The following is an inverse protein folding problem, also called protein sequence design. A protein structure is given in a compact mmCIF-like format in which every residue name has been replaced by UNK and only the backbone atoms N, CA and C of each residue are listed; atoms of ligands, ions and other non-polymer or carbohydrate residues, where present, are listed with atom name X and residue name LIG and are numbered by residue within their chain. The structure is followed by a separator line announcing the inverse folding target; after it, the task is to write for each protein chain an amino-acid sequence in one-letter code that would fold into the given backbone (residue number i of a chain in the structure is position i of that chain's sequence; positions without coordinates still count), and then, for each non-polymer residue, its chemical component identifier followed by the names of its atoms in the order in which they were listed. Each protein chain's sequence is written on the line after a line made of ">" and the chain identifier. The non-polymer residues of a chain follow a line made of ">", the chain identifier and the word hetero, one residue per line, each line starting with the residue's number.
data_IF_739077614577
#
_entry.id   IF_739077614577
#
_cell.length_a   1.000
_cell.length_b   1.000
_cell.length_c   1.000
_cell.angle_alpha   90.00
_cell.angle_beta   90.00
_cell.angle_gamma   90.00
#
_symmetry.space_group_name_H-M   'P 1'
#
loop_
_entity.id
_entity.type
_entity.pdbx_description
1 polymer ?
#
# COMPACT_ATOMS: atom_id res chain seq x y z
N UNK A 1 -25.49 -9.51 -3.85
CA UNK A 1 -25.45 -9.09 -5.65
C UNK A 1 -23.93 -9.37 -5.57
N UNK A 2 -24.01 -10.47 -6.48
CA UNK A 2 -22.61 -10.39 -6.86
C UNK A 2 -21.29 -9.38 -7.16
N UNK A 3 -20.56 -9.23 -7.10
CA UNK A 3 -19.54 -8.05 -7.52
C UNK A 3 -19.14 -8.06 -9.02
N UNK A 4 -19.19 -7.20 -9.87
CA UNK A 4 -18.90 -7.29 -11.38
C UNK A 4 -17.09 -8.13 -11.66
N UNK A 5 -16.67 -8.59 -12.14
CA UNK A 5 -15.78 -8.55 -12.75
C UNK A 5 -14.53 -7.50 -13.44
N UNK A 6 -13.41 -7.45 -13.26
CA UNK A 6 -12.47 -6.31 -13.72
C UNK A 6 -13.29 -6.29 -15.23
N UNK A 7 -13.67 -7.33 -16.35
CA UNK A 7 -14.08 -6.96 -17.65
C UNK A 7 -15.48 -6.67 -17.84
N UNK A 8 -15.86 -7.11 -16.77
CA UNK A 8 -17.39 -6.20 -16.99
C UNK A 8 -17.38 -4.54 -16.51
N UNK A 9 -15.94 -3.85 -15.51
CA UNK A 9 -15.95 -2.82 -15.34
C UNK A 9 -15.67 -1.86 -16.48
N UNK A 10 -15.03 -2.76 -17.57
CA UNK A 10 -14.36 -2.05 -19.36
C UNK A 10 -15.68 -1.46 -19.68
N UNK A 11 -16.70 -2.28 -19.52
CA UNK A 11 -17.42 -1.73 -20.55
C UNK A 11 -19.23 -1.50 -20.13
N UNK A 12 -18.83 -1.16 -18.61
CA UNK A 12 -20.27 -0.05 -18.53
C UNK A 12 -20.49 1.05 -18.60
N UNK A 13 -21.90 1.08 -18.65
CA UNK A 13 -22.45 2.25 -19.43
C UNK A 13 -22.81 3.31 -18.07
N UNK A 14 -23.16 2.75 -16.90
CA UNK A 14 -23.49 3.66 -16.10
C UNK A 14 -22.69 4.30 -14.59
N UNK A 15 -20.83 4.34 -15.23
CA UNK A 15 -20.46 4.97 -14.44
C UNK A 15 -18.97 5.15 -15.62
N UNK A 16 -18.18 5.86 -15.44
CA UNK A 16 -16.92 5.83 -16.38
C UNK A 16 -16.41 4.10 -16.38
N UNK A 17 -15.77 4.13 -17.53
CA UNK A 17 -15.19 2.62 -17.67
C UNK A 17 -14.28 2.23 -17.03
N UNK A 18 -14.05 0.93 -16.92
CA UNK A 18 -12.75 0.76 -15.81
C UNK A 18 -12.36 1.15 -14.64
N UNK A 19 -13.90 1.83 -14.33
CA UNK A 19 -13.71 2.42 -12.83
C UNK A 19 -15.10 1.42 -12.41
N UNK A 20 -14.36 1.13 -10.97
CA UNK A 20 -15.32 0.74 -9.51
C UNK A 20 -16.58 1.22 -8.94
N UNK A 21 -16.92 2.73 -9.62
CA UNK A 21 -17.40 3.75 -9.05
C UNK A 21 -18.84 3.55 -8.81
N UNK A 22 -19.87 3.28 -7.92
CA UNK A 22 -20.85 3.03 -7.44
C UNK A 22 -21.21 1.39 -7.08
N UNK A 23 -20.09 0.51 -7.58
CA UNK A 23 -20.11 -0.73 -7.54
C UNK A 23 -20.60 -1.07 -5.92
N UNK A 24 -19.97 -0.44 -4.89
CA UNK A 24 -20.04 -0.60 -3.25
C UNK A 24 -21.55 0.69 -2.40
N UNK A 25 -21.75 1.20 -3.31
CA UNK A 25 -22.66 2.34 -3.10
C UNK A 25 -22.19 3.52 -3.68
N UNK A 26 -23.11 4.87 -4.08
CA UNK A 26 -23.02 5.81 -4.17
C UNK A 26 -22.11 6.93 -3.74
N UNK A 27 -22.15 6.77 -2.34
CA UNK A 27 -22.03 7.35 -1.01
C UNK A 27 -20.38 6.79 -0.39
N UNK A 28 -20.01 5.42 -1.29
CA UNK A 28 -19.02 4.89 -0.43
C UNK A 28 -17.16 5.88 -0.20
N UNK A 29 -16.73 5.57 0.89
CA UNK A 29 -15.26 6.57 0.86
C UNK A 29 -13.90 5.33 1.30
N UNK A 30 -14.62 4.17 1.33
CA UNK A 30 -13.51 3.58 1.90
C UNK A 30 -13.31 2.28 0.55
N UNK A 31 -14.11 1.99 -0.71
CA UNK A 31 -13.51 1.27 -2.13
C UNK A 31 -13.33 -0.32 -1.36
N UNK A 32 -12.18 -0.55 -1.82
CA UNK A 32 -12.11 -2.24 -1.70
C UNK A 32 -11.97 -2.82 -0.63
N UNK A 33 -11.70 -1.94 0.57
CA UNK A 33 -12.07 -2.33 2.07
C UNK A 33 -13.10 -2.92 2.98
N UNK A 34 -14.37 -2.58 2.04
CA UNK A 34 -15.74 -3.38 1.91
C UNK A 34 -15.80 -4.69 1.54
N UNK A 35 -14.55 -5.30 1.46
CA UNK A 35 -14.32 -6.89 1.13
C UNK A 35 -13.73 -7.61 2.09
N UNK A 36 -13.41 -6.44 2.84
CA UNK A 36 -12.57 -7.13 4.50
C UNK A 36 -13.93 -7.15 5.25
N UNK A 37 -15.02 -8.01 5.03
CA UNK A 37 -16.18 -7.79 5.78
C UNK A 37 -16.08 -8.47 7.28
N UNK A 38 -17.32 -8.70 8.36
CA UNK A 38 -17.05 -8.46 9.59
C UNK A 38 -16.60 -10.52 9.50
N UNK A 39 -17.76 -11.27 8.94
CA UNK A 39 -17.43 -12.54 8.68
C UNK A 39 -16.32 -13.11 8.01
N UNK A 40 -15.44 -12.63 7.24
CA UNK A 40 -13.86 -12.40 6.78
C UNK A 40 -13.57 -12.55 7.38
N UNK A 41 -13.39 -10.91 8.96
CA UNK A 41 -12.82 -10.65 9.55
C UNK A 41 -12.35 -12.19 11.01
N UNK A 42 -13.68 -12.51 10.76
CA UNK A 42 -13.76 -13.83 12.07
C UNK A 42 -12.93 -14.60 11.40
N UNK A 43 -13.04 -15.17 10.46
CA UNK A 43 -12.26 -16.10 9.49
C UNK A 43 -11.43 -16.30 9.64
N UNK A 44 -10.31 -14.58 9.21
CA UNK A 44 -8.87 -14.77 9.81
C UNK A 44 -8.46 -14.79 10.62
N UNK A 45 -9.68 -14.50 12.05
CA UNK A 45 -9.01 -14.53 13.06
C UNK A 45 -8.81 -15.60 13.66
N UNK A 46 -9.46 -16.99 12.89
CA UNK A 46 -9.28 -18.02 13.09
C UNK A 46 -7.75 -18.96 13.16
N UNK A 47 -7.29 -17.80 12.08
CA UNK A 47 -5.78 -18.14 11.46
C UNK A 47 -4.67 -18.11 12.55
N UNK A 48 -4.87 -17.55 13.47
CA UNK A 48 -4.17 -17.45 14.76
C UNK A 48 -3.68 -18.09 15.60
N UNK A 49 -3.01 -18.83 15.07
CA UNK A 49 -2.65 -20.42 15.93
C UNK A 49 -1.72 -20.15 17.22
N UNK A 50 -0.70 -18.94 17.34
CA UNK A 50 0.36 -18.78 18.10
C UNK A 50 0.84 -17.78 19.14
N UNK A 51 -0.39 -16.96 18.28
CA UNK A 51 -0.79 -15.47 18.68
C UNK A 51 0.57 -14.58 18.85
N UNK A 52 1.54 -14.81 18.11
CA UNK A 52 2.92 -14.03 17.92
C UNK A 52 2.37 -12.95 17.05
N UNK A 53 2.87 -11.97 17.44
CA UNK A 53 2.79 -10.34 16.48
C UNK A 53 3.56 -9.89 16.45
N UNK A 54 3.56 -9.59 14.48
CA UNK A 54 4.41 -8.79 14.33
C UNK A 54 4.25 -7.26 13.21
N UNK A 55 5.10 -6.34 14.10
CA UNK A 55 4.67 -4.60 13.67
C UNK A 55 5.49 -5.05 12.17
N UNK A 56 4.48 -4.41 11.72
CA UNK A 56 4.89 -4.30 10.02
C UNK A 56 5.20 -2.63 9.53
N UNK A 57 5.33 -2.20 10.90
CA UNK A 57 5.36 -0.53 10.78
C UNK A 57 6.80 -0.48 10.79
N UNK A 58 7.76 0.74 10.16
CA UNK A 58 8.57 0.93 10.42
C UNK A 58 9.03 2.09 12.01
N UNK A 59 10.27 2.16 12.08
CA UNK A 59 10.13 3.79 12.82
C UNK A 59 10.04 4.63 11.92
N UNK A 60 9.23 5.67 12.13
CA UNK A 60 8.71 6.76 11.68
C UNK A 60 10.30 7.18 11.23
N UNK A 61 11.49 7.29 12.03
CA UNK A 61 12.88 7.71 10.93
C UNK A 61 13.25 7.00 10.35
N UNK A 62 12.93 6.05 9.56
CA UNK A 62 13.37 5.14 8.68
C UNK A 62 12.33 5.11 7.85
N UNK A 63 12.59 5.39 5.89
CA UNK A 63 13.87 5.27 5.90
C UNK A 63 14.42 6.81 5.69
N UNK A 64 15.97 6.64 6.20
CA UNK A 64 16.85 7.95 6.59
C UNK A 64 18.26 7.78 5.29
N UNK A 65 17.92 8.54 4.55
CA UNK A 65 17.56 9.97 4.74
C UNK A 65 15.49 9.92 4.13
N UNK A 66 14.81 10.87 4.40
CA UNK A 66 13.70 10.49 4.07
C UNK A 66 13.47 10.36 2.24
N UNK A 67 12.21 10.02 2.05
CA UNK A 67 12.34 10.03 0.37
C UNK A 67 11.38 10.93 -0.43
N UNK A 68 11.41 11.26 -1.79
CA UNK A 68 10.22 11.78 -2.01
C UNK A 68 10.21 13.24 -1.66
N UNK A 69 11.74 13.91 -1.57
CA UNK A 69 11.97 15.42 -0.96
C UNK A 69 11.63 15.87 0.62
N UNK A 70 10.53 14.78 1.24
CA UNK A 70 9.98 15.09 2.34
C UNK A 70 11.10 15.19 3.44
N UNK A 71 10.83 16.23 4.65
CA UNK A 71 11.00 16.84 5.73
C UNK A 71 10.96 15.21 6.92
N UNK A 72 12.24 15.43 7.69
CA UNK A 72 11.88 14.20 8.83
C UNK A 72 11.06 15.11 9.45
N UNK A 73 10.53 14.15 10.62
CA UNK A 73 9.78 15.23 11.65
C UNK A 73 10.62 15.32 13.04
N UNK A 74 10.19 16.39 13.67
CA UNK A 74 11.13 16.42 15.12
C UNK A 74 10.38 16.08 16.30
N UNK A 75 10.71 15.32 17.17
CA UNK A 75 10.48 14.56 18.31
C UNK A 75 11.25 15.45 19.43
N UNK A 76 10.14 15.89 19.53
CA UNK A 76 10.56 16.75 21.69
C UNK A 76 10.00 16.37 22.42
N UNK A 77 10.77 15.42 23.30
CA UNK A 77 10.19 15.03 25.05
C UNK A 77 9.65 16.76 25.41
N UNK A 78 9.10 16.70 26.16
CA UNK A 78 8.51 17.88 27.12
C UNK A 78 8.21 17.01 28.37
N UNK A 79 9.07 17.69 29.32
CA UNK A 79 9.29 17.49 30.42
C UNK A 79 8.51 17.95 31.58
N UNK A 80 7.65 17.34 32.51
CA UNK A 80 7.12 18.13 33.34
C UNK A 80 7.68 17.69 34.84
N UNK A 81 7.43 18.43 36.03
CA UNK A 81 7.98 17.64 37.40
C UNK A 81 7.87 16.11 37.61
N UNK A 82 6.96 16.01 37.25
CA UNK A 82 6.61 14.57 37.34
C UNK A 82 6.18 13.24 36.33
N UNK A 83 6.32 14.12 34.76
CA UNK A 83 5.98 13.00 33.66
C UNK A 83 6.55 13.54 32.42
N UNK A 84 6.72 12.65 31.68
CA UNK A 84 7.48 12.90 30.48
C UNK A 84 5.94 12.85 29.18
N UNK A 85 6.12 13.60 28.69
CA UNK A 85 4.88 13.96 27.23
C UNK A 85 5.82 14.13 26.11
N UNK A 86 5.00 14.35 24.70
CA UNK A 86 5.88 14.31 23.86
C UNK A 86 5.47 14.99 22.39
N UNK A 87 6.18 15.79 21.95
CA UNK A 87 5.59 16.21 20.79
C UNK A 87 6.15 15.83 19.41
N UNK A 88 5.71 16.14 18.31
CA UNK A 88 6.14 15.69 17.03
C UNK A 88 5.50 16.66 16.30
N UNK A 89 6.71 17.28 15.48
CA UNK A 89 6.55 17.98 14.48
C UNK A 89 6.93 17.82 13.26
N UNK A 90 5.79 18.18 12.26
CA UNK A 90 5.99 18.29 11.00
C UNK A 90 6.30 17.01 10.28
N UNK A 91 5.46 15.77 10.97
CA UNK A 91 5.15 14.49 10.72
C UNK A 91 4.14 14.19 9.24
N UNK A 92 5.25 13.71 8.02
CA UNK A 92 4.34 13.24 6.89
C UNK A 92 4.15 11.72 7.35
N UNK A 93 3.07 11.59 7.20
CA UNK A 93 2.19 10.34 6.86
C UNK A 93 2.87 9.28 6.42
N UNK A 94 3.37 10.24 4.84
CA UNK A 94 3.92 9.56 3.91
C UNK A 94 5.33 9.23 3.93
N UNK A 95 6.20 9.95 5.13
CA UNK A 95 7.33 9.65 4.93
C UNK A 95 7.96 8.15 5.56
N UNK A 96 7.33 7.18 6.06
CA UNK A 96 7.62 5.86 6.60
C UNK A 96 6.47 4.90 6.01
N UNK A 97 6.08 4.04 7.06
CA UNK A 97 5.47 2.60 6.54
C UNK A 97 4.09 3.10 6.56
N UNK A 98 3.27 3.15 5.55
CA UNK A 98 2.32 4.25 5.03
C UNK A 98 1.09 3.60 5.06
N UNK A 99 -0.36 4.30 5.30
CA UNK A 99 -1.42 4.08 4.12
C UNK A 99 -1.98 5.32 3.61
N UNK A 100 -2.05 4.96 2.15
CA UNK A 100 -2.37 6.33 1.38
C UNK A 100 -4.14 5.44 1.10
N UNK A 101 -4.61 7.21 1.28
CA UNK A 101 -6.47 6.97 1.24
C UNK A 101 -7.07 7.04 0.07
N UNK A 102 -8.58 7.04 -0.37
CA UNK A 102 -8.96 7.26 -1.48
C UNK A 102 -8.33 8.96 -2.06
N UNK A 103 -8.29 9.82 -1.21
CA UNK A 103 -8.00 11.18 -1.09
C UNK A 103 -6.39 11.38 -1.62
N UNK A 104 -5.26 10.17 -1.98
CA UNK A 104 -4.13 10.11 -1.99
C UNK A 104 -4.04 10.75 -3.67
N UNK A 105 -4.61 10.16 -4.30
CA UNK A 105 -4.73 10.52 -5.67
C UNK A 105 -5.62 10.42 -6.60
N UNK A 106 -5.79 11.74 -7.15
CA UNK A 106 -6.29 11.65 -8.30
C UNK A 106 -6.14 11.29 -9.98
N UNK A 107 -7.22 10.83 -10.13
CA UNK A 107 -6.95 10.58 -11.64
C UNK A 107 -7.17 11.37 -12.45
N UNK A 108 -6.08 12.13 -13.65
CA UNK A 108 -5.91 13.05 -14.16
C UNK A 108 -7.28 13.46 -15.28
N UNK A 109 -8.34 12.87 -15.43
CA UNK A 109 -9.17 13.11 -16.24
C UNK A 109 -10.24 12.88 -14.99
N UNK A 110 -10.93 11.58 -14.53
CA UNK A 110 -11.64 11.24 -13.78
C UNK A 110 -11.64 11.78 -12.77
N UNK A 111 -11.04 12.26 -12.27
CA UNK A 111 -10.56 12.95 -10.75
C UNK A 111 -10.62 11.99 -9.49
N UNK A 112 -11.61 11.85 -8.53
CA UNK A 112 -11.25 11.30 -7.05
C UNK A 112 -12.40 9.99 -7.50
N UNK A 113 -11.74 9.28 -6.32
CA UNK A 113 -12.98 8.34 -6.42
C UNK A 113 -14.54 8.34 -6.37
N UNK A 114 -14.80 7.49 -7.16
CA UNK A 114 -16.46 7.46 -6.70
C UNK A 114 -16.95 8.93 -7.34
N UNK A 115 -16.15 9.75 -8.04
CA UNK A 115 -16.54 10.80 -8.44
C UNK A 115 -16.43 12.08 -7.40
N UNK A 116 -16.42 11.99 -6.43
CA UNK A 116 -15.99 13.38 -5.20
C UNK A 116 -15.29 14.05 -5.86
N UNK A 117 -16.22 15.85 -5.97
CA UNK A 117 -15.45 16.53 -6.30
C UNK A 117 -14.13 17.01 -5.13
N UNK A 118 -13.16 17.64 -5.96
CA UNK A 118 -12.14 18.12 -6.19
C UNK A 118 -12.11 19.00 -3.73
N UNK A 119 -12.89 19.80 -4.21
CA UNK A 119 -13.69 20.71 -3.39
C UNK A 119 -14.28 19.70 -2.01
N UNK A 120 -14.45 18.48 -1.98
CA UNK A 120 -14.79 18.12 -0.81
C UNK A 120 -13.96 17.15 -0.56
N UNK A 121 -12.38 17.35 -1.24
CA UNK A 121 -11.29 16.30 -0.03
C UNK A 121 -10.43 17.99 0.49
N UNK A 122 -9.71 17.37 0.94
CA UNK A 122 -9.11 17.84 1.85
C UNK A 122 -9.10 18.09 3.48
N UNK A 123 -8.73 19.51 4.38
CA UNK A 123 -8.01 19.32 6.19
C UNK A 123 -10.02 19.72 6.24
N UNK A 124 -10.00 19.21 7.67
CA UNK A 124 -10.97 18.95 8.50
C UNK A 124 -12.33 18.07 8.64
N UNK A 125 -13.44 18.34 9.15
CA UNK A 125 -14.70 17.82 9.53
C UNK A 125 -15.39 17.66 8.37
N UNK A 126 -15.81 16.60 7.76
CA UNK A 126 -16.69 16.49 6.58
C UNK A 126 -15.97 16.49 5.32
N UNK A 127 -14.97 16.47 4.67
CA UNK A 127 -13.83 15.85 4.08
C UNK A 127 -14.45 14.78 3.70
N UNK A 128 -14.21 14.44 2.22
CA UNK A 128 -14.43 12.92 1.83
C UNK A 128 -13.37 12.48 1.77
N UNK A 129 -13.40 10.86 1.25
CA UNK A 129 -12.61 10.00 1.34
C UNK A 129 -10.87 10.19 1.80
N UNK A 130 -10.96 10.63 2.76
CA UNK A 130 -10.12 10.90 3.92
C UNK A 130 -9.72 9.44 4.70
N UNK A 131 -8.09 9.32 5.82
CA UNK A 131 -7.87 8.31 6.38
C UNK A 131 -8.88 8.38 7.65
N UNK A 132 -9.35 9.13 7.93
CA UNK A 132 -10.76 9.03 9.07
C UNK A 132 -11.50 8.01 8.95
N UNK A 133 -12.01 7.78 7.64
CA UNK A 133 -13.13 7.06 6.96
C UNK A 133 -12.62 5.97 7.45
N UNK A 134 -11.32 5.17 7.02
CA UNK A 134 -10.53 4.41 7.38
C UNK A 134 -10.49 3.86 8.91
N UNK A 135 -10.23 4.91 9.36
CA UNK A 135 -10.19 4.89 11.04
C UNK A 135 -10.94 4.49 11.66
N UNK A 136 -11.75 5.36 11.10
CA UNK A 136 -13.49 4.68 12.31
C UNK A 136 -13.92 3.95 11.85
N UNK A 137 -13.52 3.34 10.90
CA UNK A 137 -14.10 1.57 10.66
C UNK A 137 -13.23 0.30 11.49
N UNK A 138 -11.80 0.93 11.71
CA UNK A 138 -10.85 -0.21 11.47
C UNK A 138 -10.08 -0.86 10.23
N UNK A 139 -9.24 -1.78 10.18
CA UNK A 139 -8.69 -2.43 9.41
C UNK A 139 -8.83 -3.93 9.91
N UNK A 140 -9.22 -5.00 9.45
CA UNK A 140 -9.49 -6.38 9.99
C UNK A 140 -9.51 -7.69 9.09
N UNK A 141 -8.55 -7.71 8.42
CA UNK A 141 -8.31 -8.69 7.02
C UNK A 141 -7.73 -10.03 7.37
N UNK A 142 -7.99 -11.03 6.45
CA UNK A 142 -7.21 -12.04 5.94
C UNK A 142 -5.74 -11.62 5.49
N UNK A 143 -4.50 -11.66 6.24
CA UNK A 143 -3.26 -11.37 5.10
C UNK A 143 -2.66 -12.56 4.14
N UNK A 144 -2.48 -12.72 2.76
CA UNK A 144 -1.06 -13.35 2.27
C UNK A 144 -0.09 -12.14 2.07
N UNK A 145 0.85 -12.74 2.71
CA UNK A 145 2.26 -12.79 2.42
C UNK A 145 2.87 -13.71 1.14
N UNK A 146 3.31 -12.22 -0.12
CA UNK A 146 3.96 -13.30 -0.93
C UNK A 146 5.75 -12.65 -0.98
N UNK A 147 6.52 -13.56 -0.61
CA UNK A 147 7.83 -13.33 -0.59
C UNK A 147 8.09 -13.54 -1.69
N UNK A 148 7.93 -12.80 -2.88
CA UNK A 148 8.78 -12.31 -4.06
C UNK A 148 9.97 -12.38 -4.26
N UNK A 149 10.78 -11.65 -3.42
CA UNK A 149 12.24 -11.53 -2.97
C UNK A 149 12.88 -13.15 -2.86
N UNK A 150 12.51 -13.81 -2.02
CA UNK A 150 12.83 -15.06 -1.57
C UNK A 150 12.36 -16.18 -2.83
N UNK A 151 11.25 -16.11 -3.39
CA UNK A 151 11.07 -16.62 -4.53
C UNK A 151 11.42 -16.62 -5.91
N UNK A 152 11.71 -15.88 -6.09
CA UNK A 152 12.92 -15.14 -7.33
C UNK A 152 14.30 -15.46 -6.87
N UNK A 153 14.92 -15.18 -6.09
CA UNK A 153 16.09 -15.76 -5.50
C UNK A 153 16.23 -16.88 -5.63
N UNK A 154 15.29 -18.14 -5.13
CA UNK A 154 14.90 -19.69 -5.58
C UNK A 154 15.59 -20.31 -6.63
N UNK A 155 15.19 -19.52 -7.72
CA UNK A 155 15.57 -19.93 -9.30
C UNK A 155 16.59 -18.93 -9.85
N UNK A 156 17.51 -18.65 -8.90
CA UNK A 156 18.89 -17.90 -9.25
C UNK A 156 18.41 -16.37 -10.26
N UNK A 157 16.81 -15.72 -10.28
CA UNK A 157 16.78 -14.49 -11.16
C UNK A 157 16.56 -13.34 -9.51
N UNK A 158 17.30 -13.45 -8.43
CA UNK A 158 17.10 -12.32 -7.26
C UNK A 158 16.83 -10.71 -7.75
N UNK A 159 15.89 -10.21 -6.59
CA UNK A 159 15.29 -8.99 -6.71
C UNK A 159 16.40 -8.17 -6.64
N UNK A 160 16.33 -7.19 -7.34
CA UNK A 160 17.74 -6.12 -6.83
C UNK A 160 17.01 -4.42 -6.55
N UNK A 161 17.45 -4.44 -5.25
CA UNK A 161 16.89 -3.22 -4.39
C UNK A 161 16.91 -1.93 -5.44
N UNK A 162 17.95 -1.91 -6.42
CA UNK A 162 18.39 -0.49 -6.84
C UNK A 162 18.32 -0.40 -7.73
N UNK A 163 17.11 -1.22 -8.66
CA UNK A 163 17.26 -1.02 -10.11
C UNK A 163 15.43 -1.40 -10.34
N UNK A 164 15.13 -0.73 -11.50
CA UNK A 164 13.73 -1.06 -11.94
C UNK A 164 13.70 -2.69 -12.21
N UNK A 165 12.92 -3.49 -11.23
CA UNK A 165 12.80 -4.64 -11.87
C UNK A 165 10.93 -4.27 -11.30
N UNK A 166 10.43 -5.25 -12.65
CA UNK A 166 8.90 -5.20 -12.74
C UNK A 166 8.44 -6.49 -12.07
N UNK A 167 7.58 -6.54 -11.19
CA UNK A 167 6.97 -7.71 -10.73
C UNK A 167 5.35 -7.66 -11.02
N UNK A 168 4.83 -8.81 -12.11
CA UNK A 168 3.83 -8.62 -13.15
C UNK A 168 3.10 -9.71 -12.10
N UNK A 169 1.99 -9.95 -12.54
CA UNK A 169 0.81 -11.10 -11.93
C UNK A 169 1.26 -12.47 -12.25
N UNK A 170 1.76 -12.58 -13.07
CA UNK A 170 3.14 -14.03 -12.81
C UNK A 170 3.93 -14.06 -11.74
N UNK A 171 4.88 -13.35 -11.68
CA UNK A 171 5.34 -13.52 -10.14
C UNK A 171 4.49 -13.81 -8.73
N UNK A 172 3.87 -13.03 -8.84
CA UNK A 172 2.53 -12.73 -8.04
C UNK A 172 1.99 -14.34 -7.45
N UNK A 173 1.50 -14.98 -8.39
CA UNK A 173 0.80 -16.24 -9.14
C UNK A 173 2.17 -17.38 -8.43
N UNK A 174 3.51 -17.26 -9.51
CA UNK A 174 4.03 -18.07 -9.03
C UNK A 174 4.69 -18.27 -8.05
N UNK A 175 4.22 -17.55 -6.78
CA UNK A 175 5.08 -16.98 -5.63
C UNK A 175 4.13 -17.72 -4.55
N UNK A 176 2.53 -17.26 -5.27
CA UNK A 176 1.56 -18.18 -4.22
C UNK A 176 1.61 -19.53 -4.62
N UNK A 177 1.47 -19.73 -5.63
CA UNK A 177 2.09 -21.39 -5.78
C UNK A 177 3.05 -22.13 -5.34
N UNK A 178 4.53 -20.99 -5.04
CA UNK A 178 5.51 -22.01 -4.52
C UNK A 178 5.19 -22.15 -2.96
N UNK A 179 4.75 -21.33 -2.37
CA UNK A 179 3.98 -20.94 -0.97
C UNK A 179 2.88 -21.56 -0.46
N UNK A 180 2.55 -22.37 -1.74
CA UNK A 180 1.19 -23.36 -1.45
C UNK A 180 0.07 -22.28 -0.44
N UNK A 181 -0.12 -21.05 -0.93
CA UNK A 181 -1.01 -20.40 -0.52
C UNK A 181 -1.76 -20.18 -1.55
N UNK A 182 -3.42 -19.36 -1.09
CA UNK A 182 -4.50 -19.23 -2.22
C UNK A 182 -4.31 -17.67 -1.61
N UNK A 183 -5.45 -16.99 -2.35
CA UNK A 183 -5.60 -15.67 -2.33
C UNK A 183 -7.09 -15.99 -2.08
N UNK A 184 -7.95 -15.21 -0.83
CA UNK A 184 -8.85 -15.52 -0.67
C UNK A 184 -9.69 -13.97 -0.96
N UNK A 185 -11.03 -13.66 -1.19
CA UNK A 185 -11.72 -12.65 -1.23
C UNK A 185 -11.76 -11.80 0.13
N UNK A 186 -11.43 -10.63 0.17
CA UNK A 186 -11.51 -9.77 1.11
C UNK A 186 -9.55 -9.79 1.91
N UNK A 187 -8.75 -10.61 1.44
CA UNK A 187 -7.45 -10.79 1.83
C UNK A 187 -6.87 -9.19 1.44
N UNK A 188 -5.64 -8.95 2.51
CA UNK A 188 -4.79 -8.23 2.22
C UNK A 188 -3.41 -8.63 1.67
N UNK A 189 -3.28 -8.60 0.47
CA UNK A 189 -2.13 -9.12 -0.42
C UNK A 189 -1.12 -8.19 -0.07
N UNK A 190 -0.02 -8.50 0.90
CA UNK A 190 1.68 -8.21 1.06
C UNK A 190 2.80 -8.87 0.56
N UNK A 191 3.23 -8.13 -0.58
CA UNK A 191 4.17 -8.41 -1.62
C UNK A 191 5.55 -7.90 -0.88
N UNK A 192 6.33 -8.80 -0.17
CA UNK A 192 7.96 -8.50 0.01
C UNK A 192 8.53 -8.38 -1.34
N UNK A 193 9.25 -7.45 -1.71
CA UNK A 193 10.25 -7.18 -2.90
C UNK A 193 11.63 -7.05 -2.25
N UNK A 194 11.87 -7.28 -0.92
CA UNK A 194 13.28 -7.27 -0.59
C UNK A 194 14.06 -5.91 -0.43
N UNK A 195 12.78 -4.68 -1.14
CA UNK A 195 13.81 -3.11 -0.78
C UNK A 195 14.37 -2.86 0.22
N UNK A 196 13.61 -2.78 1.18
CA UNK A 196 13.87 -2.53 2.56
C UNK A 196 15.44 -3.19 2.81
N UNK A 197 15.19 -4.42 3.10
CA UNK A 197 16.54 -5.64 3.21
C UNK A 197 17.99 -4.57 2.86
N UNK A 198 17.89 -4.27 1.50
CA UNK A 198 18.36 -3.81 0.37
C UNK A 198 18.91 -2.14 0.99
N UNK A 199 18.04 -1.18 1.26
CA UNK A 199 18.33 -0.04 1.65
C UNK A 199 19.12 -0.09 2.61
N UNK A 200 18.59 -0.88 4.09
CA UNK A 200 19.54 -0.87 5.38
C UNK A 200 21.00 -1.94 5.11
N UNK A 201 20.83 -2.31 3.90
CA UNK A 201 22.72 -2.91 3.97
C UNK A 201 23.51 -1.94 2.90
N UNK A 202 22.53 -0.75 2.39
CA UNK A 202 23.53 0.20 1.72
C UNK A 202 24.20 1.44 2.19
N UNK A 203 25.37 1.72 1.78
CA UNK A 203 25.57 2.75 2.28
C UNK A 203 24.85 4.12 2.27
N UNK A 204 25.43 5.19 3.12
CA UNK A 204 24.45 6.71 3.42
C UNK A 204 24.91 7.12 1.61
N UNK A 205 25.47 7.20 0.90
CA UNK A 205 25.82 7.56 -0.44
C UNK A 205 24.72 7.23 -1.29
N UNK A 206 24.44 5.78 -1.34
CA UNK A 206 23.58 4.90 -2.31
C UNK A 206 21.81 5.68 -1.53
N UNK A 207 22.07 5.30 -0.30
CA UNK A 207 20.79 5.64 0.23
C UNK A 207 20.10 7.22 -0.12
N UNK A 208 21.25 8.14 -0.63
CA UNK A 208 21.03 9.45 -0.23
C UNK A 208 20.61 9.71 -1.80
N UNK A 209 21.38 8.90 -2.85
CA UNK A 209 20.87 8.89 -4.38
C UNK A 209 19.86 8.67 -4.22
N UNK A 210 19.37 7.44 -3.60
CA UNK A 210 17.64 7.12 -3.44
C UNK A 210 17.19 8.15 -3.54
N UNK A 211 17.03 8.87 -1.75
CA UNK A 211 16.42 9.55 -1.46
C UNK A 211 16.44 11.32 -2.28
N UNK A 212 17.17 11.42 -3.15
CA UNK A 212 17.37 12.86 -4.17
C UNK A 212 16.30 13.01 -4.94
N UNK A 213 15.47 11.60 -4.32
CA UNK A 213 14.18 12.18 -5.37
C UNK A 213 13.07 12.51 -4.84
N UNK A 214 12.73 14.23 -5.88
CA UNK A 214 11.75 14.70 -6.08
C UNK A 214 10.85 14.82 -7.01
N UNK A 215 9.63 14.83 -6.06
CA UNK A 215 8.44 15.26 -7.23
C UNK A 215 8.80 16.35 -8.45
N UNK A 216 8.90 16.44 -9.35
CA UNK A 216 9.06 17.03 -10.96
C UNK A 216 7.50 17.68 -10.92
N UNK A 217 7.04 19.25 -11.18
CA UNK A 217 5.88 19.59 -11.87
C UNK A 217 5.76 19.37 -13.35
N UNK A 218 6.89 19.44 -14.01
CA UNK A 218 7.32 18.74 -14.98
C UNK A 218 7.01 16.85 -15.22
N UNK A 219 6.09 16.38 -15.26
CA UNK A 219 5.33 15.56 -15.15
C UNK A 219 6.85 14.35 -16.49
N UNK A 220 7.26 15.00 -17.56
CA UNK A 220 7.92 14.75 -18.90
C UNK A 220 8.98 13.91 -18.25
N UNK A 221 9.60 15.24 -17.08
CA UNK A 221 11.03 14.45 -16.51
C UNK A 221 11.15 13.35 -15.35
N UNK A 222 9.84 13.07 -14.94
CA UNK A 222 9.63 12.09 -14.24
C UNK A 222 10.84 10.70 -14.11
N UNK A 223 10.97 10.06 -15.36
CA UNK A 223 12.46 8.94 -15.51
C UNK A 223 13.50 9.60 -15.03
N UNK A 224 13.62 11.16 -15.10
CA UNK A 224 15.37 11.37 -15.23
C UNK A 224 15.51 11.39 -13.84
N UNK A 225 14.27 11.84 -13.22
CA UNK A 225 14.43 12.58 -11.57
C UNK A 225 14.04 11.37 -10.51
N UNK A 226 13.47 10.52 -10.85
CA UNK A 226 12.94 8.81 -9.97
C UNK A 226 14.48 7.75 -10.09
N UNK A 227 15.20 7.91 -9.23
CA UNK A 227 16.01 6.99 -9.10
C UNK A 227 15.41 5.44 -9.06
N UNK A 228 16.11 4.15 -9.58
CA UNK A 228 15.01 3.12 -9.94
C UNK A 228 15.07 2.02 -8.39
N UNK A 229 13.78 1.76 -8.70
CA UNK A 229 13.34 0.83 -7.37
C UNK A 229 12.37 -0.55 -7.97
N UNK A 230 12.56 -1.54 -7.44
CA UNK A 230 11.84 -2.69 -8.03
C UNK A 230 10.25 -2.56 -7.29
N UNK A 231 9.52 -3.16 -8.05
CA UNK A 231 8.36 -2.46 -7.57
C UNK A 231 7.07 -3.42 -8.48
N UNK A 232 5.87 -3.62 -8.38
CA UNK A 232 4.77 -3.97 -9.37
C UNK A 232 4.74 -3.30 -10.75
N UNK A 233 4.55 -4.37 -11.35
CA UNK A 233 4.28 -3.62 -13.03
C UNK A 233 2.95 -2.86 -13.11
N UNK A 234 3.48 -1.43 -13.63
CA UNK A 234 1.99 -0.49 -13.73
C UNK A 234 1.48 -1.32 -15.12
N UNK A 235 0.64 -2.21 -14.83
CA UNK A 235 -0.19 -2.58 -15.79
C UNK A 235 -1.35 -2.99 -15.47
N UNK A 236 -2.33 -3.21 -16.54
CA UNK A 236 -4.07 -2.92 -16.30
C UNK A 236 -4.21 -4.74 -15.91
N UNK A 237 -3.57 -5.53 -16.39
CA UNK A 237 -3.80 -7.09 -15.97
C UNK A 237 -3.72 -7.15 -14.28
N UNK A 238 -2.53 -6.56 -13.93
CA UNK A 238 -2.18 -6.33 -12.84
C UNK A 238 -4.05 -5.83 -11.58
N UNK A 239 -4.36 -4.62 -11.98
CA UNK A 239 -5.41 -4.17 -11.14
C UNK A 239 -6.61 -5.12 -11.63
N UNK A 240 -6.55 -5.52 -12.72
CA UNK A 240 -7.75 -6.37 -13.45
C UNK A 240 -7.87 -7.48 -11.96
N UNK A 241 -6.42 -8.53 -12.10
CA UNK A 241 -6.52 -9.97 -11.21
C UNK A 241 -6.61 -9.22 -9.74
N UNK A 242 -5.94 -7.85 -9.03
CA UNK A 242 -6.54 -7.78 -7.83
C UNK A 242 -7.87 -7.36 -7.53
N UNK A 243 -8.72 -6.55 -8.71
CA UNK A 243 -9.87 -6.59 -8.52
C UNK A 243 -10.69 -8.06 -8.18
N UNK A 244 -10.02 -9.15 -9.25
CA UNK A 244 -10.75 -10.04 -9.68
C UNK A 244 -10.63 -11.67 -8.78
N UNK A 245 -9.90 -11.15 -7.80
CA UNK A 245 -9.33 -11.62 -6.57
C UNK A 245 -9.91 -10.84 -5.11
N UNK A 246 -10.74 -10.33 -5.34
CA UNK A 246 -10.95 -9.39 -4.46
C UNK A 246 -10.35 -8.95 -3.30
N UNK A 247 -9.14 -8.80 -3.76
CA UNK A 247 -8.13 -7.70 -2.81
C UNK A 247 -8.85 -6.85 -1.70
N UNK A 248 -8.65 -6.73 -0.83
CA UNK A 248 -9.03 -5.54 0.38
C UNK A 248 -7.98 -4.09 0.00
N UNK A 249 -7.09 -4.83 -0.07
CA UNK A 249 -5.45 -3.83 -0.22
C UNK A 249 -4.34 -4.49 -0.49
N UNK A 250 -3.90 -4.02 -1.31
CA UNK A 250 -2.69 -4.25 -1.44
C UNK A 250 -1.34 -3.40 -1.18
N UNK A 251 -0.01 -4.00 -0.79
CA UNK A 251 0.88 -3.62 0.15
C UNK A 251 1.84 -3.94 0.31
N UNK A 252 3.27 -3.19 -0.16
CA UNK A 252 4.94 -3.67 -0.26
C UNK A 252 5.67 -2.82 0.40
N UNK A 253 6.83 -3.69 0.46
CA UNK A 253 8.02 -2.91 1.58
C UNK A 253 8.86 -1.85 1.05
N UNK A 254 8.04 -1.73 -0.34
CA UNK A 254 9.20 -0.44 -1.42
C UNK A 254 8.21 0.87 -1.16
N UNK A 255 9.20 2.13 -1.98
CA UNK A 255 8.82 3.49 -1.44
C UNK A 255 7.76 4.18 -2.43
N UNK A 256 7.10 2.90 -3.39
CA UNK A 256 6.23 3.92 -4.28
C UNK A 256 5.40 2.70 -4.65
N UNK A 257 5.30 1.47 -4.19
CA UNK A 257 4.11 0.22 -4.46
C UNK A 257 4.80 -0.64 -5.62
N UNK A 258 4.53 0.53 -6.97
CA UNK A 258 4.96 0.06 -8.45
C UNK A 258 7.06 0.18 -8.72
N UNK A 259 7.33 -0.50 -9.56
CA UNK A 259 8.77 -0.14 -9.66
C UNK A 259 8.58 1.54 -10.54
N UNK A 260 9.36 1.93 -9.85
CA UNK A 260 10.19 3.26 -10.15
C UNK A 260 11.32 3.37 -11.35
N UNK A 261 11.79 4.29 -12.12
CA UNK A 261 10.88 4.93 -12.66
C UNK A 261 9.81 4.38 -13.01
N UNK A 262 8.47 5.51 -12.60
CA UNK A 262 6.94 5.11 -13.60
C UNK A 262 6.67 6.95 -14.59
N UNK A 263 5.76 6.60 -14.93
CA UNK A 263 5.38 8.43 -15.59
C UNK A 263 4.06 8.21 -15.61
N UNK A 264 3.94 9.64 -15.09
CA UNK A 264 2.00 9.95 -14.32
C UNK A 264 1.47 10.89 -15.61
N UNK A 265 1.87 10.71 -17.04
CA UNK A 265 1.74 11.37 -18.27
C UNK A 265 0.35 10.56 -19.11
N UNK A 266 0.66 8.82 -18.38
CA UNK A 266 -0.06 8.00 -18.89
C UNK A 266 -0.86 7.34 -17.78
N UNK A 267 -2.07 7.14 -17.97
CA UNK A 267 -2.90 6.12 -16.68
C UNK A 267 -1.99 5.06 -16.54
N UNK A 268 -1.66 4.55 -17.96
CA UNK A 268 -1.21 3.10 -17.89
C UNK A 268 0.34 3.44 -17.47
N UNK A 269 0.98 4.70 -17.10
CA UNK A 269 2.45 4.63 -16.58
C UNK A 269 2.49 4.96 -15.27
N UNK A 270 1.39 4.58 -14.68
CA UNK A 270 1.34 5.06 -12.88
C UNK A 270 0.47 3.87 -12.40
N UNK A 271 0.47 2.77 -11.71
CA UNK A 271 -0.51 1.80 -11.56
C UNK A 271 -1.50 2.71 -9.98
N UNK A 272 -0.47 3.71 -9.29
CA UNK A 272 -1.56 4.55 -8.39
C UNK A 272 -3.26 4.71 -9.35
N UNK A 273 -2.87 5.31 -10.43
CA UNK A 273 -4.14 5.75 -11.35
C UNK A 273 -5.62 4.61 -10.98
N UNK A 274 -4.57 3.62 -11.55
CA UNK A 274 -5.72 2.55 -11.62
C UNK A 274 -6.28 1.81 -10.17
N UNK A 275 -5.36 2.20 -9.72
CA UNK A 275 -5.75 1.35 -8.01
C UNK A 275 -6.80 2.62 -7.06
N UNK A 276 -6.08 3.54 -7.38
CA UNK A 276 -6.65 4.60 -5.78
C UNK A 276 -8.32 5.16 -6.87
N UNK A 277 -7.78 6.12 -7.54
CA UNK A 277 -9.20 6.62 -8.11
C UNK A 277 -10.10 5.73 -8.82
N UNK A 278 -9.45 5.12 -9.24
CA UNK A 278 -10.61 4.04 -10.83
C UNK A 278 -10.57 2.85 -9.77
N UNK A 279 -10.30 2.02 -9.07
CA UNK A 279 -10.79 0.68 -8.16
C UNK A 279 -10.95 0.89 -6.81
N UNK A 280 -10.54 2.01 -6.43
CA UNK A 280 -10.99 2.37 -4.58
C UNK A 280 -10.42 1.16 -3.97
N UNK A 281 -8.97 1.11 -4.57
CA UNK A 281 -7.84 0.34 -3.49
C UNK A 281 -7.30 0.77 -2.21
N UNK A 282 -7.18 -0.06 -1.65
CA UNK A 282 -6.34 0.63 -0.26
C UNK A 282 -5.23 0.03 -1.07
N UNK A 283 -3.89 1.24 -0.55
CA UNK A 283 -2.39 0.79 -1.03
C UNK A 283 -1.83 1.07 0.16
N UNK A 284 -0.60 0.68 0.66
CA UNK A 284 0.31 0.42 1.42
C UNK A 284 1.77 0.61 1.03
N UNK A 285 2.71 1.45 1.41
CA UNK A 285 3.92 1.41 0.48
C UNK A 285 5.01 1.44 2.32
N UNK A 286 6.00 0.93 2.10
CA UNK A 286 7.25 0.72 2.62
C UNK A 286 7.23 -0.06 3.89
N UNK A 287 6.25 -0.97 4.16
CA UNK A 287 5.83 -2.29 5.03
C UNK A 287 6.98 -3.00 5.28
N UNK A 288 7.60 -3.12 7.31
CA UNK A 288 8.42 -4.05 6.96
C UNK A 288 8.09 -5.32 7.19
N UNK A 289 8.62 -6.11 6.17
CA UNK A 289 8.02 -7.24 5.93
C UNK A 289 8.70 -8.89 6.66
N UNK A 290 10.10 -7.89 7.03
CA UNK A 290 11.40 -8.76 6.61
C UNK A 290 11.54 -9.61 7.92
N UNK A 291 10.57 -9.52 9.27
CA UNK A 291 10.81 -10.49 10.54
C UNK A 291 9.40 -11.50 10.18
N UNK A 292 8.15 -11.54 9.12
CA UNK A 292 7.03 -11.62 9.35
C UNK A 292 7.53 -12.81 8.16
N UNK A 293 8.60 -12.53 6.78
CA UNK A 293 8.31 -13.38 6.27
C UNK A 293 9.52 -14.42 6.15
N UNK A 294 10.33 -14.74 7.57
CA UNK A 294 11.44 -15.13 8.51
C UNK A 294 10.55 -16.10 8.60
N UNK A 295 9.37 -15.66 9.77
CA UNK A 295 8.50 -16.19 9.94
C UNK A 295 8.03 -17.63 9.65
N UNK A 296 7.05 -17.24 8.46
CA UNK A 296 6.35 -17.31 7.08
C UNK A 296 7.10 -18.48 6.60
N UNK A 297 8.17 -18.50 6.16
CA UNK A 297 9.13 -19.22 5.82
C UNK A 297 9.52 -20.43 6.71
N UNK A 298 9.45 -20.18 7.81
CA UNK A 298 10.50 -21.59 9.19
C UNK A 298 9.28 -21.93 9.29
N UNK A 299 8.04 -21.72 9.59
CA UNK A 299 6.78 -22.10 9.89
C UNK A 299 6.17 -23.15 8.75
N UNK A 300 6.19 -22.66 7.21
CA UNK A 300 5.43 -22.80 5.81
C UNK A 300 4.09 -22.31 5.98
N UNK A 301 3.62 -21.00 6.42
CA UNK A 301 2.69 -20.32 6.73
C UNK A 301 2.67 -18.79 6.40
N UNK A 302 1.91 -18.71 4.98
CA UNK A 302 2.10 -17.28 4.90
C UNK A 302 0.73 -16.97 4.60
N UNK A 303 -0.08 -17.00 5.53
CA UNK A 303 -1.45 -16.36 5.87
C UNK A 303 -1.76 -16.18 7.37
N UNK A 304 -2.44 -14.81 7.71
CA UNK A 304 -2.93 -14.88 9.02
C UNK A 304 -3.72 -13.66 9.14
N UNK A 305 -3.83 -13.22 10.12
CA UNK A 305 -5.05 -11.84 10.69
C UNK A 305 -3.72 -10.96 10.48
N UNK A 306 -4.64 -9.71 9.71
CA UNK A 306 -3.97 -8.38 9.21
C UNK A 306 -4.81 -7.43 10.26
N UNK A 307 -4.22 -6.82 11.34
CA UNK A 307 -4.93 -5.18 11.68
C UNK A 307 -4.04 -4.42 11.38
N UNK A 308 -5.09 -3.48 11.75
CA UNK A 308 -4.23 -2.14 11.50
C UNK A 308 -5.10 -1.32 11.50
N UNK A 309 -4.63 0.18 12.36
CA UNK A 309 -5.54 1.46 13.20
C UNK A 309 -5.14 2.59 12.56
N UNK A 310 -5.59 3.42 11.40
CA UNK A 310 -5.24 4.66 10.84
C UNK A 310 -5.50 5.41 11.76
N UNK A 311 -4.50 6.60 11.75
CA UNK A 311 -4.49 7.53 12.33
C UNK A 311 -6.08 8.53 11.83
N UNK A 312 -6.78 8.91 12.95
CA UNK A 312 -8.21 9.54 12.41
C UNK A 312 -7.96 11.04 12.49
N UNK A 313 -7.30 11.23 11.76
CA UNK A 313 -6.68 12.59 11.40
C UNK A 313 -8.31 13.20 10.50
N UNK A 314 -9.48 13.99 10.87
CA UNK A 314 -10.34 14.70 9.93
C UNK A 314 -10.04 15.20 8.45
N UNK A 315 -9.56 14.64 7.82
CA UNK A 315 -9.47 14.91 6.31
C UNK A 315 -8.17 14.83 6.15
N UNK A 316 -7.49 13.92 7.10
CA UNK A 316 -6.32 13.05 6.57
C UNK A 316 -5.96 12.45 5.30
N UNK A 317 -4.94 12.93 4.75
CA UNK A 317 -4.69 11.88 3.18
C UNK A 317 -4.15 10.64 3.30
N UNK A 318 -3.54 10.44 4.40
CA UNK A 318 -2.99 9.38 4.90
C UNK A 318 -2.05 9.11 6.15
N UNK A 319 -1.74 7.94 6.67
CA UNK A 319 -1.68 7.92 8.10
C UNK A 319 -0.61 6.65 7.96
N UNK A 320 0.48 6.80 9.27
CA UNK A 320 1.43 5.41 9.30
C UNK A 320 0.61 4.04 9.45
N UNK A 321 1.42 3.22 8.84
CA UNK A 321 0.16 2.33 8.96
C UNK A 321 0.18 1.32 10.02
N UNK A 322 0.17 1.77 10.81
CA UNK A 322 0.10 1.26 12.12
C UNK A 322 -0.80 -0.25 12.35
N UNK A 323 0.19 -1.30 11.97
CA UNK A 323 -0.29 -2.55 11.45
C UNK A 323 0.41 -3.63 11.90
N UNK A 324 -0.43 -4.81 12.37
CA UNK A 324 0.05 -6.03 12.85
C UNK A 324 -0.13 -7.55 12.57
N UNK A 325 0.72 -8.25 11.65
CA UNK A 325 0.43 -9.44 11.46
C UNK A 325 0.33 -10.57 12.60
N UNK A 326 -0.56 -11.19 12.51
CA UNK A 326 -0.74 -12.07 13.96
C UNK A 326 -1.06 -13.45 13.52
N UNK A 327 -0.46 -14.40 13.70
CA UNK A 327 0.28 -15.80 13.55
C UNK A 327 0.04 -17.08 14.17
#
# INVERSE_FOLDING_TARGET
>A
MTRPRYRDLAVREDAPRGTSWGVYGADDEIGTLNEATPDRAVAAASLVREGVAFPLSLPLDEPDPPLFGRRGFTHTVVQEPTSLDDRIDDLHPQASSQWDSLAHVRHPELGFYNGVPAGAVGVGRGSRLGIDRWGARGIAARFVLLDVARHRASYGRPIRWDARELIGVDDLVATAVAQGVELAPGSAVLVRTGWLAGYRAASREERARIAAMVPSDDLSRDRELMPPTPGLAASEDLAAWLWDVEAAAIVADNPALEAMPFERDSVDGWLHYRLIPMLGMAVGELWDLDALAEHCAREDRWEGLLTAAPLRIPGGIGSPANALALM
#
